data_IF_953981405285
#
_entry.id   IF_953981405285
#
_cell.length_a   1.000
_cell.length_b   1.000
_cell.length_c   1.000
_cell.angle_alpha   90.00
_cell.angle_beta   90.00
_cell.angle_gamma   90.00
#
_symmetry.space_group_name_H-M   'P 1'
#
loop_
_entity.id
_entity.type
_entity.pdbx_description
1 polymer ?
#
# COMPACT_ATOMS: atom_id res chain seq x y z
N UNK A 1 -51.73 -6.78 67.25
CA UNK A 1 -51.11 -6.36 68.42
C UNK A 1 -49.95 -6.69 68.64
N UNK A 2 -48.99 -5.97 68.99
CA UNK A 2 -49.05 -4.45 68.85
C UNK A 2 -47.59 -4.06 68.19
N UNK A 3 -47.34 -2.76 67.31
CA UNK A 3 -46.27 -2.11 66.99
C UNK A 3 -45.34 -1.42 67.81
N UNK A 4 -44.10 -1.76 67.34
CA UNK A 4 -43.17 -1.38 67.60
C UNK A 4 -42.56 -0.23 66.86
N UNK A 5 -42.70 1.30 66.85
CA UNK A 5 -42.04 2.30 66.33
C UNK A 5 -40.57 2.21 67.07
N UNK A 6 -39.27 2.32 66.20
CA UNK A 6 -38.27 2.52 67.04
C UNK A 6 -37.65 3.86 65.91
N UNK A 7 -37.54 4.44 66.23
CA UNK A 7 -36.37 6.25 66.08
C UNK A 7 -34.99 5.75 65.82
N UNK A 8 -34.85 6.21 64.57
CA UNK A 8 -33.32 6.56 64.53
C UNK A 8 -32.77 7.59 64.62
N UNK A 9 -32.76 8.16 65.48
CA UNK A 9 -31.40 9.70 65.29
C UNK A 9 -30.26 9.84 64.72
N UNK A 10 -30.20 10.65 63.40
CA UNK A 10 -29.59 10.31 62.51
C UNK A 10 -28.60 11.64 63.25
N UNK A 11 -27.15 11.47 63.62
CA UNK A 11 -25.78 12.08 64.01
C UNK A 11 -25.68 13.25 62.92
N UNK A 12 -25.42 14.45 63.42
CA UNK A 12 -25.07 15.51 62.25
C UNK A 12 -23.66 14.85 61.36
N UNK A 13 -22.64 14.65 62.13
CA UNK A 13 -20.96 14.01 61.66
C UNK A 13 -21.12 13.29 60.32
N UNK A 14 -22.11 12.29 60.01
CA UNK A 14 -21.82 11.44 58.69
C UNK A 14 -22.25 12.39 57.63
N UNK A 15 -22.83 13.81 57.27
CA UNK A 15 -22.87 14.48 56.22
C UNK A 15 -22.00 15.25 56.04
N UNK A 16 -20.50 15.64 56.68
CA UNK A 16 -19.30 16.35 56.42
C UNK A 16 -18.32 15.22 55.55
N UNK A 17 -18.63 14.16 56.14
CA UNK A 17 -17.43 12.91 55.67
C UNK A 17 -18.17 12.25 54.09
N UNK A 18 -19.29 12.58 53.34
CA UNK A 18 -20.35 12.07 52.21
C UNK A 18 -19.84 13.46 51.32
N UNK A 19 -19.40 14.35 52.04
CA UNK A 19 -19.21 15.68 50.68
C UNK A 19 -17.83 15.81 50.32
N UNK A 20 -16.86 15.34 51.41
CA UNK A 20 -15.33 15.10 50.76
C UNK A 20 -15.07 14.00 49.94
N UNK A 21 -16.10 12.97 50.19
CA UNK A 21 -15.73 11.44 49.24
C UNK A 21 -16.37 12.06 48.11
N UNK A 22 -17.49 12.69 47.60
CA UNK A 22 -18.35 13.29 46.15
C UNK A 22 -16.77 13.85 45.79
N UNK A 23 -16.20 15.15 46.23
CA UNK A 23 -15.43 16.29 45.76
C UNK A 23 -14.23 15.41 45.19
N UNK A 24 -13.72 14.19 46.30
CA UNK A 24 -12.49 13.15 45.35
C UNK A 24 -12.69 12.52 44.39
N UNK A 25 -13.81 12.17 43.85
CA UNK A 25 -14.37 11.25 42.97
C UNK A 25 -14.59 11.93 41.70
N UNK A 26 -14.73 13.35 41.92
CA UNK A 26 -15.24 14.43 40.92
C UNK A 26 -13.58 14.87 40.32
N UNK A 27 -12.50 14.93 41.22
CA UNK A 27 -11.00 14.96 40.55
C UNK A 27 -10.78 13.76 39.55
N UNK A 28 -10.42 12.62 40.06
CA UNK A 28 -10.25 11.76 39.71
C UNK A 28 -10.76 11.41 38.46
N UNK A 29 -12.04 12.20 38.16
CA UNK A 29 -12.89 11.88 36.33
C UNK A 29 -12.35 12.43 35.48
N UNK A 30 -11.97 13.84 35.87
CA UNK A 30 -11.17 14.72 34.91
C UNK A 30 -9.47 14.48 34.14
N UNK A 31 -9.20 13.24 34.72
CA UNK A 31 -7.78 12.68 34.22
C UNK A 31 -8.24 11.65 33.19
N UNK A 32 -8.93 11.66 32.28
CA UNK A 32 -9.29 10.42 31.61
C UNK A 32 -9.14 11.17 29.81
N UNK A 33 -8.70 10.19 29.42
CA UNK A 33 -7.69 11.08 28.00
C UNK A 33 -8.17 11.66 27.18
N UNK A 34 -6.54 12.27 27.61
CA UNK A 34 -6.44 12.79 25.84
C UNK A 34 -5.71 11.82 25.61
N UNK A 35 -6.41 11.20 24.44
CA UNK A 35 -5.65 9.96 23.62
C UNK A 35 -4.47 11.44 22.63
N UNK A 36 -3.50 10.73 23.01
CA UNK A 36 -2.82 11.20 21.49
C UNK A 36 -3.25 11.02 20.42
N UNK A 37 -4.03 11.54 19.81
CA UNK A 37 -4.12 11.30 18.20
C UNK A 37 -3.16 11.81 17.94
N UNK A 38 -1.97 11.47 17.76
CA UNK A 38 -0.44 10.92 16.89
C UNK A 38 -0.85 10.69 15.66
N UNK A 39 -2.34 11.31 15.19
CA UNK A 39 -2.16 10.99 13.81
C UNK A 39 -1.02 12.00 12.86
N UNK A 40 -0.08 11.64 12.26
CA UNK A 40 0.83 12.00 10.84
C UNK A 40 -0.54 13.15 10.22
N UNK A 41 -0.16 14.74 10.72
CA UNK A 41 -1.17 14.94 10.03
C UNK A 41 -1.38 15.54 8.57
N UNK A 42 0.45 15.76 7.85
CA UNK A 42 0.70 16.19 7.40
C UNK A 42 1.97 15.29 6.68
N UNK A 43 2.23 15.05 5.03
CA UNK A 43 3.75 14.84 4.36
C UNK A 43 3.82 15.70 3.69
N UNK A 44 5.42 16.16 3.99
CA UNK A 44 5.65 16.75 3.21
C UNK A 44 6.65 16.34 1.87
N UNK A 45 5.68 16.02 0.71
CA UNK A 45 5.95 15.21 -0.59
C UNK A 45 7.27 15.88 -0.85
N UNK A 46 7.08 17.37 -1.21
CA UNK A 46 8.44 17.91 -1.92
C UNK A 46 9.77 17.97 -1.05
N UNK A 47 9.89 17.57 0.15
CA UNK A 47 11.24 17.23 1.08
C UNK A 47 11.97 15.64 0.94
N UNK A 48 10.84 15.14 0.16
CA UNK A 48 11.25 13.70 -0.44
C UNK A 48 13.16 13.70 -0.77
N UNK A 49 13.93 12.89 -0.46
CA UNK A 49 15.11 13.58 -1.04
C UNK A 49 16.03 11.76 -1.09
N UNK A 50 16.06 11.21 -2.39
CA UNK A 50 17.08 9.71 -3.13
C UNK A 50 18.42 9.98 -1.89
N UNK A 51 18.42 8.72 -1.52
CA UNK A 51 19.98 7.86 -1.07
C UNK A 51 21.24 8.11 -1.58
N UNK A 52 22.17 8.50 -0.97
CA UNK A 52 23.55 7.75 -1.75
C UNK A 52 23.70 6.61 -2.05
N UNK A 53 23.22 5.89 -1.25
CA UNK A 53 23.35 4.30 -1.29
C UNK A 53 22.50 3.42 -2.60
N UNK A 54 21.56 4.15 -3.30
CA UNK A 54 20.62 3.66 -3.88
C UNK A 54 21.37 3.26 -5.25
N UNK A 55 20.98 1.61 -5.78
CA UNK A 55 19.70 1.27 -5.31
C UNK A 55 19.96 0.27 -4.51
N UNK A 56 18.85 -0.26 -3.10
CA UNK A 56 19.27 -0.05 -1.72
C UNK A 56 18.86 -1.66 -2.00
N UNK A 57 17.95 -2.35 -3.33
CA UNK A 57 17.89 -4.31 -3.10
C UNK A 57 18.12 -4.54 -4.98
N UNK A 58 18.81 -5.55 -5.15
CA UNK A 58 19.25 -5.57 -6.41
C UNK A 58 19.38 -7.12 -6.51
N UNK A 59 18.92 -7.45 -8.11
CA UNK A 59 19.23 -9.52 -8.42
C UNK A 59 20.62 -9.94 -7.37
N UNK A 60 20.13 -11.18 -6.75
CA UNK A 60 21.01 -12.32 -6.07
C UNK A 60 20.62 -13.57 -6.44
N UNK A 61 21.42 -14.11 -7.22
CA UNK A 61 21.89 -15.43 -7.90
C UNK A 61 22.23 -16.17 -7.01
N UNK A 62 22.73 -16.23 -5.77
CA UNK A 62 22.85 -17.18 -4.38
C UNK A 62 21.67 -17.38 -4.29
N UNK A 63 20.28 -17.26 -3.97
CA UNK A 63 19.27 -17.27 -3.37
C UNK A 63 18.74 -18.24 -4.57
N UNK A 64 18.66 -19.70 -3.81
CA UNK A 64 17.73 -21.07 -4.56
C UNK A 64 16.25 -21.61 -4.06
N UNK A 65 15.54 -21.40 -4.84
CA UNK A 65 14.05 -22.26 -4.32
C UNK A 65 13.73 -23.45 -5.16
N UNK A 66 12.90 -24.23 -4.26
CA UNK A 66 12.37 -25.45 -5.03
C UNK A 66 11.23 -25.24 -5.33
N UNK A 67 11.19 -24.76 -7.18
CA UNK A 67 10.01 -24.55 -7.97
C UNK A 67 9.00 -25.55 -7.57
N UNK A 68 7.58 -25.43 -7.04
CA UNK A 68 6.80 -26.42 -7.10
C UNK A 68 6.19 -26.76 -8.90
N UNK A 69 5.80 -25.43 -9.27
CA UNK A 69 5.14 -25.65 -11.17
C UNK A 69 6.49 -25.84 -11.64
N UNK A 70 7.85 -25.58 -11.79
CA UNK A 70 9.08 -26.53 -12.08
C UNK A 70 9.51 -27.60 -12.33
N UNK A 71 9.13 -28.23 -10.78
CA UNK A 71 9.80 -29.37 -10.15
C UNK A 71 11.62 -29.32 -10.26
N UNK A 72 11.74 -28.15 -9.72
CA UNK A 72 13.24 -28.05 -9.56
C UNK A 72 13.95 -27.07 -8.65
N UNK A 73 15.07 -26.79 -8.26
CA UNK A 73 15.23 -25.70 -7.71
C UNK A 73 16.02 -25.19 -8.78
N UNK A 74 16.01 -23.37 -8.78
CA UNK A 74 15.85 -22.35 -8.97
C UNK A 74 16.36 -21.24 -8.37
N UNK A 75 17.42 -20.17 -9.51
CA UNK A 75 18.01 -19.03 -8.62
C UNK A 75 16.70 -18.28 -8.93
N UNK A 76 15.56 -18.03 -8.15
CA UNK A 76 14.38 -17.33 -7.93
C UNK A 76 14.52 -15.76 -8.09
N UNK A 77 15.59 -15.15 -7.69
CA UNK A 77 15.60 -13.85 -8.19
C UNK A 77 17.00 -13.27 -8.58
N UNK A 78 17.34 -14.10 -9.31
CA UNK A 78 18.63 -13.62 -10.66
C UNK A 78 18.65 -12.68 -11.42
N UNK A 79 17.60 -12.56 -11.91
CA UNK A 79 17.30 -11.70 -12.91
C UNK A 79 17.42 -9.65 -12.63
N UNK A 80 15.89 -9.82 -12.02
CA UNK A 80 15.62 -8.32 -11.23
C UNK A 80 15.05 -8.56 -10.25
N UNK A 81 15.26 -7.63 -9.74
CA UNK A 81 14.26 -7.16 -7.86
C UNK A 81 13.83 -5.90 -8.02
N UNK A 82 12.78 -5.56 -7.48
CA UNK A 82 11.92 -4.45 -8.26
C UNK A 82 10.47 -4.08 -7.33
N UNK A 83 10.18 -3.01 -7.40
CA UNK A 83 8.28 -2.90 -7.12
C UNK A 83 8.09 -3.51 -5.26
N UNK A 84 8.31 -2.70 -4.94
CA UNK A 84 8.35 -3.23 -3.77
C UNK A 84 7.61 -2.41 -2.59
N UNK A 85 6.67 -3.13 -2.24
CA UNK A 85 5.64 -2.96 -0.23
C UNK A 85 6.68 -2.70 0.64
N UNK A 86 6.27 -1.87 1.30
CA UNK A 86 6.78 -1.57 2.54
C UNK A 86 5.88 -1.69 3.47
N UNK A 87 5.91 -2.17 4.87
CA UNK A 87 5.30 -2.44 5.95
C UNK A 87 6.26 -2.28 7.38
N UNK A 88 6.01 -1.69 8.46
CA UNK A 88 6.88 -1.92 9.76
C UNK A 88 6.24 -3.03 10.71
N UNK A 89 7.16 -4.22 11.01
CA UNK A 89 6.79 -4.92 11.87
C UNK A 89 7.72 -5.10 12.76
N UNK A 90 7.37 -5.36 14.32
CA UNK A 90 8.43 -5.10 15.46
C UNK A 90 10.06 -4.65 15.15
N UNK A 91 9.52 -2.76 15.30
CA UNK A 91 10.29 -1.75 15.22
C UNK A 91 11.64 -2.22 14.08
N UNK A 92 11.12 -3.16 12.92
CA UNK A 92 11.91 -2.63 11.90
C UNK A 92 10.73 -2.97 10.45
N UNK A 93 11.69 -2.35 9.45
CA UNK A 93 10.90 -2.28 8.32
C UNK A 93 10.84 -3.42 6.95
N UNK A 94 9.37 -3.98 7.17
CA UNK A 94 9.58 -5.31 6.05
C UNK A 94 9.79 -4.97 4.94
N UNK A 95 10.19 -5.10 3.79
CA UNK A 95 9.95 -4.99 2.59
C UNK A 95 9.39 -6.39 1.87
N UNK A 96 8.42 -6.33 0.64
CA UNK A 96 7.56 -7.40 -0.05
C UNK A 96 7.75 -6.98 -1.29
N UNK A 97 9.22 -7.11 -2.35
CA UNK A 97 9.56 -6.76 -3.51
C UNK A 97 9.04 -8.01 -4.62
N UNK A 98 8.96 -7.99 -5.97
CA UNK A 98 9.08 -8.90 -7.03
C UNK A 98 10.16 -8.99 -7.12
N UNK A 99 10.26 -9.99 -7.34
CA UNK A 99 11.64 -10.91 -7.44
C UNK A 99 11.55 -11.97 -9.46
N UNK A 100 12.70 -11.82 -10.50
CA UNK A 100 11.94 -12.56 -11.45
C UNK A 100 13.88 -13.03 -11.57
N UNK A 101 12.92 -14.55 -12.11
CA UNK A 101 14.28 -15.86 -12.39
C UNK A 101 15.24 -16.10 -13.26
N UNK A 102 14.49 -15.34 -14.82
CA UNK A 102 15.11 -15.65 -16.12
C UNK A 102 15.45 -14.21 -16.83
N UNK A 103 16.68 -14.10 -16.58
CA UNK A 103 17.65 -12.92 -17.25
C UNK A 103 17.30 -12.98 -19.00
N UNK A 104 17.08 -13.61 -19.47
CA UNK A 104 17.06 -13.80 -20.58
C UNK A 104 15.81 -14.16 -21.63
N UNK A 105 14.86 -13.73 -20.72
CA UNK A 105 13.03 -13.56 -21.01
C UNK A 105 13.36 -12.25 -21.23
N UNK A 106 12.32 -11.94 -22.51
CA UNK A 106 11.75 -10.22 -22.36
C UNK A 106 10.91 -10.09 -21.55
N UNK A 107 10.52 -8.81 -21.20
CA UNK A 107 9.70 -8.32 -19.97
C UNK A 107 8.21 -8.70 -20.23
N UNK A 108 7.59 -9.04 -19.10
CA UNK A 108 6.29 -9.91 -18.98
C UNK A 108 6.18 -11.35 -19.37
N UNK A 109 7.72 -11.74 -20.05
CA UNK A 109 8.02 -13.33 -20.22
C UNK A 109 8.42 -13.56 -19.10
N UNK A 110 8.41 -13.52 -17.84
CA UNK A 110 9.52 -14.13 -17.02
C UNK A 110 8.50 -14.45 -16.12
N UNK A 111 9.19 -15.28 -14.88
CA UNK A 111 7.98 -15.69 -13.47
C UNK A 111 8.55 -14.66 -12.54
N UNK A 112 7.21 -14.24 -11.70
CA UNK A 112 7.69 -13.50 -10.78
C UNK A 112 7.20 -13.60 -9.42
N UNK A 113 7.54 -13.57 -8.41
CA UNK A 113 7.52 -13.81 -7.31
C UNK A 113 8.14 -12.78 -5.94
N UNK A 114 6.91 -12.88 -5.37
CA UNK A 114 6.97 -11.68 -3.47
C UNK A 114 8.41 -12.42 -2.48
N UNK A 115 9.34 -11.69 -2.81
CA UNK A 115 10.21 -11.95 -2.08
C UNK A 115 10.53 -10.84 -0.57
N UNK A 116 10.59 -11.01 0.50
CA UNK A 116 10.61 -10.51 1.91
C UNK A 116 12.20 -10.16 2.09
N UNK A 117 12.37 -8.95 2.31
CA UNK A 117 13.31 -8.53 3.92
C UNK A 117 13.42 -7.17 4.99
N UNK A 118 13.76 -7.39 5.75
CA UNK A 118 13.90 -6.58 6.75
C UNK A 118 14.91 -5.83 6.91
N UNK A 119 14.73 -4.80 7.40
CA UNK A 119 15.93 -3.29 7.92
C UNK A 119 15.29 -3.30 9.80
N UNK A 120 16.33 -3.04 10.14
CA UNK A 120 16.56 -1.92 11.49
C UNK A 120 16.31 -0.74 11.19
N UNK A 121 17.37 -0.25 10.46
CA UNK A 121 17.34 0.82 9.72
C UNK A 121 16.76 1.76 8.83
N UNK A 122 16.00 0.76 7.80
CA UNK A 122 15.19 1.13 6.25
C UNK A 122 16.08 1.59 5.63
N UNK A 123 17.45 0.94 5.70
CA UNK A 123 18.17 1.29 4.85
C UNK A 123 19.26 -0.27 4.11
N UNK A 124 19.55 -0.84 5.38
CA UNK A 124 20.31 -1.68 5.00
C UNK A 124 19.25 -3.21 4.79
N UNK A 125 18.92 -4.05 4.02
CA UNK A 125 18.00 -5.03 4.10
C UNK A 125 18.64 -6.38 4.29
N UNK A 126 18.40 -6.98 5.11
CA UNK A 126 18.43 -8.44 4.31
C UNK A 126 17.25 -9.33 3.90
N UNK A 127 17.56 -10.19 3.13
CA UNK A 127 16.76 -10.85 2.39
C UNK A 127 16.28 -12.66 2.91
N UNK A 128 15.06 -12.29 2.73
CA UNK A 128 14.70 -14.08 3.19
C UNK A 128 15.08 -14.93 1.99
N UNK A 129 15.35 -16.08 2.52
CA UNK A 129 15.75 -17.25 1.54
C UNK A 129 15.37 -17.51 0.37
N UNK A 130 13.67 -17.57 0.82
CA UNK A 130 12.65 -18.04 -0.04
C UNK A 130 11.89 -16.86 -0.58
N UNK A 131 10.88 -16.89 -1.42
CA UNK A 131 9.99 -16.21 -2.05
C UNK A 131 8.87 -16.65 -1.03
N UNK A 132 7.95 -15.90 -0.81
CA UNK A 132 6.88 -15.39 0.15
C UNK A 132 5.69 -16.09 -0.19
N UNK A 133 5.62 -15.68 -1.77
CA UNK A 133 4.59 -15.51 -2.59
C UNK A 133 4.84 -15.77 -4.14
N UNK A 134 4.31 -17.21 -4.86
CA UNK A 134 4.32 -17.53 -5.81
C UNK A 134 3.95 -18.96 -6.47
N UNK A 135 3.74 -18.60 -7.77
CA UNK A 135 2.78 -19.68 -8.28
C UNK A 135 2.81 -21.24 -7.66
N UNK A 136 2.04 -22.08 -7.47
CA UNK A 136 1.67 -23.13 -6.37
C UNK A 136 0.71 -23.93 -7.39
N UNK A 137 0.97 -25.24 -7.15
CA UNK A 137 -0.43 -26.63 -7.65
C UNK A 137 -1.11 -26.08 -6.43
N UNK A 138 -2.08 -25.34 -6.65
CA UNK A 138 -3.12 -24.48 -5.97
C UNK A 138 -3.83 -24.15 -7.03
N UNK A 139 -5.69 -23.80 -5.84
CA UNK A 139 -6.59 -23.57 -7.15
C UNK A 139 -6.48 -22.08 -7.62
N UNK A 140 -5.70 -20.94 -7.63
CA UNK A 140 -5.33 -19.71 -8.25
C UNK A 140 -4.37 -20.45 -9.54
N UNK A 141 -3.71 -21.12 -9.43
CA UNK A 141 -2.64 -21.51 -10.88
C UNK A 141 -3.02 -20.93 -11.98
N UNK A 142 -4.27 -20.85 -12.09
CA UNK A 142 -5.20 -20.57 -13.59
C UNK A 142 -4.80 -19.11 -13.52
N UNK A 143 -4.55 -18.26 -12.55
CA UNK A 143 -4.49 -16.94 -12.61
C UNK A 143 -2.77 -16.32 -12.28
N UNK A 144 -2.09 -17.24 -11.57
CA UNK A 144 -0.37 -16.39 -11.67
C UNK A 144 0.56 -17.71 -12.18
N UNK A 145 -0.21 -18.87 -12.93
CA UNK A 145 1.14 -19.39 -14.14
C UNK A 145 0.80 -19.53 -15.35
N UNK A 146 1.91 -18.72 -15.65
CA UNK A 146 3.28 -19.09 -15.42
C UNK A 146 4.27 -17.28 -15.15
N UNK A 147 3.16 -16.64 -15.22
CA UNK A 147 3.84 -15.05 -15.25
C UNK A 147 4.02 -14.94 -13.65
N UNK A 148 3.62 -15.15 -12.53
CA UNK A 148 3.80 -14.99 -11.33
C UNK A 148 2.72 -14.22 -10.63
N UNK A 149 3.10 -14.04 -9.75
CA UNK A 149 2.79 -12.63 -8.53
C UNK A 149 3.55 -11.85 -8.34
N UNK A 150 3.09 -10.26 -8.93
CA UNK A 150 3.89 -9.08 -9.36
C UNK A 150 3.29 -8.28 -7.62
N UNK A 151 3.90 -7.35 -8.13
CA UNK A 151 3.74 -5.67 -7.40
C UNK A 151 2.57 -5.54 -6.21
N UNK A 152 3.35 -5.96 -4.82
CA UNK A 152 2.82 -6.10 -3.63
C UNK A 152 2.15 -4.77 -2.98
N UNK A 153 0.99 -4.98 -2.70
CA UNK A 153 1.03 -3.79 -1.56
C UNK A 153 0.19 -4.42 -0.47
N UNK A 154 0.44 -4.08 0.82
CA UNK A 154 0.40 -4.81 1.82
C UNK A 154 -0.03 -3.50 2.85
N UNK A 155 -1.35 -3.69 3.30
CA UNK A 155 -1.97 -3.05 4.66
C UNK A 155 -2.03 -4.53 5.96
N UNK A 156 -2.11 -3.53 6.92
CA UNK A 156 -2.75 -4.56 8.36
C UNK A 156 -4.05 -4.18 8.32
N UNK A 157 -4.96 -5.56 9.24
CA UNK A 157 -6.51 -5.16 9.58
C UNK A 157 -6.05 -4.42 11.09
N UNK A 158 -7.03 -4.57 11.61
CA UNK A 158 -7.27 -3.87 12.95
C UNK A 158 -6.92 -4.85 14.34
N UNK A 159 -7.22 -6.47 13.72
CA UNK A 159 -6.70 -7.23 14.43
C UNK A 159 -5.16 -7.88 14.37
N UNK A 160 -4.77 -7.38 13.40
CA UNK A 160 -3.37 -7.44 13.17
C UNK A 160 -2.72 -8.63 12.34
N UNK A 161 -4.01 -9.00 11.39
CA UNK A 161 -3.76 -9.49 10.00
C UNK A 161 -3.36 -8.54 9.03
N UNK A 162 -2.12 -9.24 8.18
CA UNK A 162 -1.89 -8.90 6.87
C UNK A 162 -2.44 -8.87 5.33
N UNK A 163 -2.92 -8.10 4.88
CA UNK A 163 -3.39 -8.05 3.83
C UNK A 163 -2.49 -7.67 2.32
N UNK A 164 -2.01 -8.27 1.14
CA UNK A 164 -1.82 -7.93 -0.01
C UNK A 164 -2.53 -7.88 -1.09
N UNK A 165 -2.60 -7.00 -1.83
CA UNK A 165 -3.07 -6.49 -3.03
C UNK A 165 -1.91 -7.24 -4.11
N UNK A 166 -2.19 -7.39 -4.98
CA UNK A 166 -1.16 -7.95 -5.76
C UNK A 166 -1.46 -8.40 -7.80
N UNK A 167 -0.75 -8.80 -7.97
CA UNK A 167 -0.90 -8.97 -9.74
C UNK A 167 -1.11 -10.42 -10.05
N UNK A 168 -1.68 -11.17 -9.61
CA UNK A 168 -1.90 -12.46 -10.52
C UNK A 168 -1.72 -12.59 -12.11
N UNK A 169 -0.55 -12.68 -12.41
CA UNK A 169 0.05 -13.40 -13.69
C UNK A 169 0.38 -14.76 -14.50
N UNK A 170 -0.87 -14.60 -15.59
CA UNK A 170 -0.81 -15.98 -16.41
C UNK A 170 0.01 -15.80 -17.80
N UNK A 171 0.31 -14.74 -18.13
CA UNK A 171 0.73 -14.60 -19.34
C UNK A 171 -0.51 -14.06 -20.60
N UNK A 172 -1.62 -14.50 -20.18
CA UNK A 172 -2.50 -13.66 -20.76
C UNK A 172 -3.15 -12.72 -20.46
N UNK A 173 -4.02 -12.30 -18.69
CA UNK A 173 -4.49 -11.48 -18.40
C UNK A 173 -4.30 -11.41 -17.01
N UNK A 174 -3.72 -10.19 -16.81
CA UNK A 174 -3.11 -9.77 -15.34
C UNK A 174 -4.49 -9.61 -14.39
N UNK A 175 -4.65 -10.15 -12.95
CA UNK A 175 -5.68 -9.91 -12.24
C UNK A 175 -5.21 -9.38 -10.74
N UNK A 176 -5.84 -8.52 -10.57
CA UNK A 176 -5.26 -7.56 -9.31
C UNK A 176 -6.42 -9.24 -7.78
N UNK A 177 -5.65 -9.25 -7.20
CA UNK A 177 -5.76 -10.77 -6.83
C UNK A 177 -5.29 -10.35 -4.87
N UNK A 178 -5.74 -10.53 -3.83
CA UNK A 178 -5.31 -11.14 -2.38
C UNK A 178 -4.86 -12.22 -1.75
N UNK A 179 -4.30 -11.41 -1.07
CA UNK A 179 -3.60 -12.79 0.01
C UNK A 179 -3.64 -12.06 1.56
N UNK A 180 -3.65 -13.36 2.50
CA UNK A 180 -3.67 -12.76 3.88
C UNK A 180 -2.91 -13.53 4.67
N UNK A 181 -1.93 -12.96 5.61
CA UNK A 181 -0.84 -13.56 6.45
C UNK A 181 -1.26 -13.59 7.90
N UNK A 182 -0.34 -14.16 8.83
CA UNK A 182 -0.37 -13.60 9.97
C UNK A 182 1.40 -13.11 10.30
N UNK A 183 2.15 -13.53 9.78
CA UNK A 183 3.56 -13.10 10.20
C UNK A 183 4.73 -12.70 9.16
N UNK A 184 4.06 -12.47 7.52
CA UNK A 184 4.44 -11.85 5.95
C UNK A 184 5.09 -12.70 5.27
N UNK A 185 5.25 -14.22 6.17
CA UNK A 185 5.93 -15.20 5.43
C UNK A 185 5.43 -16.36 4.82
N UNK A 186 3.95 -16.63 5.44
CA UNK A 186 3.30 -17.56 5.09
C UNK A 186 1.87 -16.97 4.75
N UNK A 187 1.64 -17.13 3.29
CA UNK A 187 0.28 -15.93 2.83
C UNK A 187 -0.53 -17.07 2.39
N UNK A 188 -1.86 -17.01 2.46
CA UNK A 188 -2.94 -17.75 1.86
C UNK A 188 -4.25 -16.95 0.92
N UNK A 189 -3.85 -17.04 -0.10
CA UNK A 189 -4.22 -16.41 -1.39
C UNK A 189 -6.06 -16.83 -1.34
N UNK A 190 -6.51 -15.76 -1.69
CA UNK A 190 -8.03 -15.32 -1.89
C UNK A 190 -8.40 -15.36 -3.59
N UNK A 191 -7.57 -15.17 -4.19
CA UNK A 191 -7.97 -15.20 -5.83
C UNK A 191 -8.43 -13.48 -5.99
N UNK A 192 -8.63 -13.71 -7.50
CA UNK A 192 -8.79 -12.17 -8.07
C UNK A 192 -9.94 -11.48 -7.53
N UNK A 193 -9.84 -9.95 -7.04
CA UNK A 193 -10.42 -9.28 -6.57
C UNK A 193 -11.60 -9.44 -6.67
N UNK A 194 -12.10 -9.23 -7.61
CA UNK A 194 -13.29 -9.02 -8.34
C UNK A 194 -14.77 -10.20 -8.72
N UNK A 195 -13.82 -11.14 -8.58
CA UNK A 195 -14.04 -12.83 -9.04
C UNK A 195 -16.11 -13.04 -8.56
N UNK A 196 -15.95 -12.23 -7.79
CA UNK A 196 -17.07 -12.66 -7.45
C UNK A 196 -18.50 -11.07 -7.61
N UNK A 197 -17.69 -9.81 -7.89
CA UNK A 197 -18.46 -8.53 -8.31
C UNK A 197 -19.33 -8.80 -9.23
N UNK A 198 -21.03 -8.33 -8.87
CA UNK A 198 -21.84 -7.87 -9.85
C UNK A 198 -21.86 -9.92 -10.61
N UNK A 199 -22.13 -10.52 -10.03
CA UNK A 199 -22.14 -11.95 -10.55
C UNK A 199 -21.25 -12.73 -11.03
N UNK A 200 -20.11 -12.03 -10.75
CA UNK A 200 -18.47 -12.40 -11.88
C UNK A 200 -18.55 -12.05 -12.86
N UNK A 201 -19.07 -10.41 -13.18
CA UNK A 201 -19.35 -9.53 -14.00
C UNK A 201 -17.39 -9.26 -14.59
N UNK A 202 -16.71 -9.25 -13.71
CA UNK A 202 -15.17 -8.43 -13.69
C UNK A 202 -14.59 -9.37 -13.62
N UNK A 203 -14.76 -10.99 -13.14
CA UNK A 203 -13.42 -12.13 -13.04
C UNK A 203 -12.50 -12.34 -14.35
N UNK A 204 -12.73 -12.17 -15.26
CA UNK A 204 -11.74 -11.71 -15.99
C UNK A 204 -11.07 -10.54 -17.11
N UNK A 205 -11.38 -9.51 -16.29
CA UNK A 205 -11.22 -8.44 -16.61
C UNK A 205 -9.70 -8.24 -16.21
N UNK A 206 -8.46 -7.77 -17.15
CA UNK A 206 -7.45 -7.14 -16.80
C UNK A 206 -7.41 -5.89 -15.67
N UNK A 207 -6.76 -6.39 -14.55
CA UNK A 207 -7.10 -5.50 -13.40
C UNK A 207 -5.14 -5.02 -12.63
N UNK A 208 -5.02 -4.10 -12.22
CA UNK A 208 -3.47 -4.24 -11.20
C UNK A 208 -3.64 -2.85 -10.30
N UNK A 209 -2.84 -3.36 -9.48
CA UNK A 209 -2.78 -2.13 -8.67
C UNK A 209 -3.37 -1.19 -7.62
N UNK A 210 -3.90 -2.13 -6.65
CA UNK A 210 -4.64 -1.88 -5.68
C UNK A 210 -4.12 -1.27 -4.68
N UNK A 211 -4.83 0.23 -4.11
CA UNK A 211 -4.60 0.62 -2.80
C UNK A 211 -5.58 0.70 -1.74
N UNK A 212 -5.42 -0.21 -1.03
CA UNK A 212 -6.52 -0.27 -0.16
C UNK A 212 -5.95 0.96 0.92
N UNK A 213 -7.65 1.51 1.42
CA UNK A 213 -7.49 3.40 2.33
C UNK A 213 -7.09 2.54 3.54
N UNK A 214 -6.10 3.07 4.12
CA UNK A 214 -5.20 3.47 5.26
C UNK A 214 -5.70 4.45 6.40
N UNK A 215 -5.77 4.22 7.82
CA UNK A 215 -5.32 4.76 8.33
C UNK A 215 -3.59 4.80 9.12
N UNK A 216 -3.03 5.46 9.51
CA UNK A 216 -1.56 5.19 10.28
C UNK A 216 -2.21 5.53 11.89
N UNK A 217 -2.22 4.10 12.41
CA UNK A 217 -1.91 4.04 13.66
C UNK A 217 -0.84 3.37 14.53
N UNK A 218 -0.11 4.62 15.11
CA UNK A 218 1.79 4.27 15.26
C UNK A 218 2.11 4.53 14.11
N UNK A 219 2.79 3.30 13.91
CA UNK A 219 3.85 3.16 12.26
C UNK A 219 3.20 2.37 11.66
N UNK A 220 1.76 1.74 11.91
CA UNK A 220 1.18 0.72 10.96
C UNK A 220 0.07 1.08 10.23
N UNK A 221 0.01 1.06 8.55
CA UNK A 221 -0.77 1.25 7.78
C UNK A 221 -1.95 -0.02 8.35
N UNK A 222 -3.22 0.76 8.83
CA UNK A 222 -4.69 -0.29 8.95
C UNK A 222 -5.43 0.23 8.07
N UNK A 223 -5.67 -0.99 7.80
CA UNK A 223 -7.14 -0.57 6.67
C UNK A 223 -8.03 -0.08 7.66
N UNK A 224 -9.22 0.59 6.50
CA UNK A 224 -9.75 2.00 7.57
C UNK A 224 -11.06 1.92 6.63
N UNK A 225 -12.00 2.21 7.64
CA UNK A 225 -13.50 1.88 7.10
C UNK A 225 -14.00 3.66 6.97
N UNK A 226 -14.55 3.77 5.75
CA UNK A 226 -16.00 4.56 5.80
C UNK A 226 -17.14 4.14 5.32
N UNK A 227 -17.80 5.08 6.17
CA UNK A 227 -19.63 4.38 5.97
C UNK A 227 -19.87 2.71 6.41
N UNK A 228 -18.73 2.20 6.94
CA UNK A 228 -18.70 1.10 7.68
C UNK A 228 -17.88 0.22 6.76
N UNK A 229 -17.83 0.03 5.35
CA UNK A 229 -16.77 -0.23 3.98
C UNK A 229 -15.35 0.16 4.18
N UNK A 230 -14.73 -1.09 3.57
CA UNK A 230 -13.26 -0.97 3.39
C UNK A 230 -13.20 -0.24 1.61
N UNK A 231 -12.10 0.65 1.32
CA UNK A 231 -12.12 1.38 0.05
C UNK A 231 -10.68 0.69 -0.55
N UNK A 232 -10.72 0.61 -1.81
CA UNK A 232 -9.62 0.55 -2.47
C UNK A 232 -9.97 1.36 -3.78
N UNK A 233 -8.62 2.37 -4.04
CA UNK A 233 -8.81 2.90 -5.36
C UNK A 233 -8.00 2.08 -6.26
N UNK A 234 -7.27 1.68 -7.45
CA UNK A 234 -7.01 0.96 -8.12
C UNK A 234 -7.24 0.76 -9.61
N UNK A 235 -6.14 0.43 -10.48
CA UNK A 235 -6.01 0.32 -12.05
C UNK A 235 -4.60 1.38 -12.45
N UNK A 236 -4.70 1.15 -13.64
CA UNK A 236 -3.47 1.98 -14.32
C UNK A 236 -3.57 2.63 -15.65
N UNK A 237 -4.56 2.27 -16.43
CA UNK A 237 -5.09 3.54 -17.43
C UNK A 237 -5.81 4.56 -16.84
N UNK A 238 -6.42 4.29 -15.51
CA UNK A 238 -6.80 5.69 -15.10
C UNK A 238 -7.81 4.98 -13.60
N UNK A 239 -7.67 5.70 -12.56
CA UNK A 239 -7.68 4.91 -11.21
C UNK A 239 -9.61 5.13 -10.54
N UNK A 240 -10.06 4.10 -10.45
CA UNK A 240 -10.80 3.85 -10.11
C UNK A 240 -11.54 3.66 -8.81
N UNK A 241 -12.60 3.36 -8.54
CA UNK A 241 -12.56 3.18 -6.94
C UNK A 241 -13.41 1.47 -6.41
N UNK A 242 -12.88 0.83 -5.53
CA UNK A 242 -13.70 -0.18 -5.06
C UNK A 242 -14.27 0.15 -3.60
N UNK A 243 -14.76 -1.01 -3.08
CA UNK A 243 -15.34 -1.33 -1.83
C UNK A 243 -15.51 -2.78 -1.61
N UNK A 244 -15.25 -2.96 -0.08
CA UNK A 244 -15.65 -4.69 0.13
C UNK A 244 -15.58 -4.38 1.79
N UNK A 245 -16.32 -5.48 1.91
CA UNK A 245 -16.73 -5.46 3.83
C UNK A 245 -15.75 -6.73 4.28
N UNK A 246 -14.82 -7.30 3.75
CA UNK A 246 -14.26 -8.67 4.39
C UNK A 246 -12.59 -8.02 3.64
N UNK A 247 -12.10 -7.29 3.22
CA UNK A 247 -11.22 -7.11 2.23
C UNK A 247 -10.65 -8.34 1.30
N UNK A 248 -11.57 -9.08 0.77
CA UNK A 248 -11.04 -10.32 -0.45
C UNK A 248 -12.00 -10.26 -1.24
N UNK A 249 -12.97 -10.05 -0.99
CA UNK A 249 -14.52 -9.79 -2.14
C UNK A 249 -14.76 -8.34 -2.35
N UNK A 250 -14.11 -7.88 -3.61
CA UNK A 250 -14.19 -6.42 -3.67
C UNK A 250 -15.17 -6.06 -4.92
N UNK A 251 -15.61 -4.92 -4.99
CA UNK A 251 -16.80 -4.12 -6.13
C UNK A 251 -16.26 -3.14 -6.62
N UNK A 252 -15.72 -3.01 -7.62
CA UNK A 252 -15.74 -1.69 -7.83
C UNK A 252 -17.45 -1.09 -8.50
N UNK A 253 -16.52 0.36 -8.26
CA UNK A 253 -18.12 1.37 -8.14
C UNK A 253 -18.02 1.81 -9.87
N UNK A 254 -19.65 1.49 -9.78
CA UNK A 254 -19.92 1.86 -11.09
C UNK A 254 -20.49 3.21 -11.61
N UNK A 255 -20.70 3.86 -12.67
CA UNK A 255 -21.64 4.62 -12.86
C UNK A 255 -23.28 4.01 -13.24
N UNK A 256 -24.15 5.27 -13.30
CA UNK A 256 -25.37 4.80 -13.27
C UNK A 256 -25.44 3.79 -14.68
N UNK A 257 -25.10 3.92 -15.82
CA UNK A 257 -25.13 2.84 -16.79
C UNK A 257 -24.09 1.21 -16.31
N UNK A 258 -24.01 1.18 -15.64
CA UNK A 258 -23.39 0.03 -14.76
C UNK A 258 -22.09 -0.31 -15.82
N UNK A 259 -21.18 1.08 -15.74
CA UNK A 259 -19.63 1.02 -16.45
C UNK A 259 -18.87 1.11 -15.24
N UNK A 260 -17.51 1.05 -15.57
CA UNK A 260 -16.53 1.48 -14.40
C UNK A 260 -16.48 3.20 -14.44
N UNK A 261 -16.17 3.50 -13.60
CA UNK A 261 -16.29 4.75 -13.09
C UNK A 261 -14.65 5.67 -12.42
N UNK A 262 -14.32 6.16 -13.70
CA UNK A 262 -12.90 6.40 -13.16
C UNK A 262 -12.97 7.92 -12.47
N UNK A 263 -12.20 7.94 -11.31
CA UNK A 263 -11.25 9.05 -10.20
C UNK A 263 -10.54 9.76 -10.99
N UNK A 264 -9.56 9.35 -11.49
CA UNK A 264 -8.93 9.90 -11.73
C UNK A 264 -8.65 9.70 -13.33
N UNK A 265 -8.08 10.33 -14.27
CA UNK A 265 -7.23 9.80 -15.54
C UNK A 265 -6.45 10.31 -16.13
N UNK A 266 -5.99 9.99 -17.54
CA UNK A 266 -4.65 10.68 -17.74
C UNK A 266 -5.01 12.29 -18.15
N UNK A 267 -3.84 13.14 -18.47
CA UNK A 267 -4.06 13.90 -19.19
C UNK A 267 -2.82 14.94 -19.71
N UNK A 268 -3.26 15.14 -20.55
CA UNK A 268 -2.14 15.45 -21.90
C UNK A 268 -1.61 16.51 -21.85
N UNK A 269 -0.47 16.57 -21.96
CA UNK A 269 0.43 17.86 -21.34
C UNK A 269 1.05 17.63 -19.91
N UNK A 270 0.62 16.88 -19.35
CA UNK A 270 1.15 16.19 -17.88
C UNK A 270 2.34 15.04 -18.01
N UNK A 271 2.70 15.25 -16.90
CA UNK A 271 3.73 13.94 -16.60
C UNK A 271 2.88 12.63 -16.73
N UNK A 272 1.61 12.60 -16.11
CA UNK A 272 0.80 11.49 -16.35
C UNK A 272 -0.21 11.45 -17.73
N UNK A 273 0.31 11.51 -18.95
CA UNK A 273 -0.15 12.24 -19.80
C UNK A 273 -0.61 10.36 -20.49
N UNK A 274 -0.45 9.22 -20.10
CA UNK A 274 -0.24 8.26 -20.64
C UNK A 274 -1.11 7.07 -19.64
N UNK A 275 -0.73 7.04 -18.71
CA UNK A 275 -0.66 6.11 -17.35
C UNK A 275 -0.97 7.05 -16.24
N UNK A 276 -1.95 6.62 -15.32
CA UNK A 276 -2.09 6.64 -13.84
C UNK A 276 -2.13 5.49 -13.19
N UNK A 277 -1.58 4.66 -12.32
CA UNK A 277 -0.98 3.61 -11.61
C UNK A 277 -0.97 4.16 -10.04
N UNK A 278 -1.74 3.24 -9.49
CA UNK A 278 -2.35 3.62 -8.05
C UNK A 278 -0.46 3.09 -7.44
N UNK A 279 0.03 3.66 -6.40
CA UNK A 279 0.93 3.62 -6.29
C UNK A 279 1.10 2.79 -4.55
N UNK A 280 1.71 3.31 -3.29
CA UNK A 280 1.30 2.50 -2.07
C UNK A 280 0.07 2.64 -1.63
N UNK A 281 -0.39 1.89 -0.23
CA UNK A 281 -2.00 2.13 0.31
C UNK A 281 -2.25 3.58 0.31
N UNK A 282 -3.27 4.26 -0.18
CA UNK A 282 -4.08 5.35 0.17
C UNK A 282 -4.07 5.47 1.87
N UNK A 283 -3.90 6.57 2.57
CA UNK A 283 -3.98 7.20 3.69
C UNK A 283 -4.90 8.35 3.59
N UNK A 284 -5.60 8.82 4.81
CA UNK A 284 -6.64 8.96 5.56
C UNK A 284 -5.69 10.40 6.43
N UNK A 285 -5.74 11.42 5.48
CA UNK A 285 -4.92 12.23 6.60
C UNK A 285 -5.51 13.60 7.15
N UNK A 286 -5.09 15.03 7.47
CA UNK A 286 -6.01 16.08 7.78
C UNK A 286 -6.23 16.76 6.67
N UNK A 287 -5.67 16.62 5.33
CA UNK A 287 -5.37 17.13 3.81
C UNK A 287 -7.13 16.41 3.65
N UNK A 288 -7.47 14.97 3.45
CA UNK A 288 -8.17 14.39 2.93
C UNK A 288 -7.35 13.21 2.77
N UNK A 289 -7.87 12.19 1.91
CA UNK A 289 -7.45 10.78 1.82
C UNK A 289 -6.21 11.47 0.34
N UNK A 290 -5.37 10.69 0.82
CA UNK A 290 -4.08 10.66 -0.16
C UNK A 290 -3.79 9.50 -0.83
N UNK A 291 -3.84 9.49 -2.15
CA UNK A 291 -3.25 8.48 -2.95
C UNK A 291 -1.47 8.94 -3.36
N UNK A 292 -0.60 8.39 -3.38
CA UNK A 292 0.29 8.51 -4.04
C UNK A 292 0.19 7.38 -5.35
N UNK A 293 0.44 7.97 -6.93
CA UNK A 293 -0.11 7.00 -7.94
C UNK A 293 1.29 7.23 -8.85
N UNK A 294 1.56 6.97 -9.71
CA UNK A 294 2.56 6.44 -10.68
C UNK A 294 2.17 6.95 -11.94
N UNK A 295 2.44 8.01 -12.36
CA UNK A 295 2.09 8.63 -13.85
C UNK A 295 3.28 8.31 -14.68
N UNK A 296 3.05 8.04 -16.38
CA UNK A 296 3.52 7.62 -17.35
C UNK A 296 3.06 8.99 -18.07
N UNK A 297 4.53 9.68 -18.84
CA UNK A 297 4.47 10.23 -19.83
C UNK A 297 4.30 9.54 -20.68
N UNK A 298 3.14 10.26 -22.00
CA UNK A 298 3.25 9.21 -23.45
C UNK A 298 4.30 8.84 -23.91
N UNK A 299 4.00 7.82 -24.58
CA UNK A 299 5.22 7.17 -25.96
C UNK A 299 4.82 8.18 -26.89
N UNK A 300 3.90 9.24 -27.26
CA UNK A 300 3.07 10.11 -28.59
C UNK A 300 3.58 11.49 -28.07
N UNK A 301 4.52 11.94 -28.60
CA UNK A 301 4.93 13.56 -28.49
C UNK A 301 3.63 14.62 -28.37
N UNK A 302 2.90 14.36 -29.64
CA UNK A 302 1.51 15.46 -29.34
C UNK A 302 0.53 15.08 -28.05
N UNK A 303 0.85 14.33 -27.46
CA UNK A 303 -0.03 13.90 -25.49
C UNK A 303 0.77 14.63 -24.55
N UNK A 304 2.34 13.96 -25.03
CA UNK A 304 3.48 14.17 -23.91
C UNK A 304 3.69 15.94 -23.24
N UNK A 305 4.00 15.54 -21.80
CA UNK A 305 4.61 16.55 -21.41
C UNK A 305 5.74 16.98 -22.01
N UNK A 306 6.54 17.97 -22.28
CA UNK A 306 7.88 18.28 -22.86
C UNK A 306 8.81 18.25 -22.02
N UNK A 307 8.70 18.39 -20.54
CA UNK A 307 9.16 18.19 -19.59
C UNK A 307 10.14 16.93 -18.64
N UNK A 308 9.55 16.13 -20.08
CA UNK A 308 9.89 14.41 -19.27
C UNK A 308 10.31 13.77 -20.95
N UNK A 309 11.24 12.68 -20.75
CA UNK A 309 11.54 11.81 -22.08
C UNK A 309 9.97 10.71 -22.47
N UNK A 310 9.82 11.01 -23.14
CA UNK A 310 8.66 10.15 -23.98
C UNK A 310 8.59 8.66 -23.28
N UNK A 311 7.06 8.30 -22.52
CA UNK A 311 7.35 6.70 -21.81
C UNK A 311 7.97 6.93 -20.23
N UNK A 312 8.43 8.21 -20.01
CA UNK A 312 8.86 8.26 -18.34
C UNK A 312 7.88 7.70 -17.09
N UNK A 313 8.32 7.34 -16.77
CA UNK A 313 7.46 6.92 -15.32
C UNK A 313 8.32 8.37 -13.95
N UNK A 314 7.05 8.17 -13.22
CA UNK A 314 7.10 9.74 -12.31
C UNK A 314 6.22 9.50 -11.24
N UNK A 315 6.50 10.20 -10.28
CA UNK A 315 5.22 10.21 -9.25
C UNK A 315 4.99 11.24 -8.65
N UNK A 316 3.50 11.07 -8.83
CA UNK A 316 2.83 12.58 -8.08
C UNK A 316 1.83 11.89 -7.15
N UNK A 317 0.72 12.90 -6.36
CA UNK A 317 0.27 12.84 -5.19
C UNK A 317 -1.81 13.21 -5.78
N UNK A 318 -2.61 12.52 -5.48
CA UNK A 318 -4.17 13.60 -5.58
C UNK A 318 -4.54 12.81 -4.00
N UNK A 319 -5.24 14.31 -3.40
CA UNK A 319 -6.06 14.07 -2.59
C UNK A 319 -7.77 14.20 -3.13
N UNK A 320 -8.18 12.91 -2.05
CA UNK A 320 -9.63 13.16 -2.03
C UNK A 320 -10.48 13.58 -0.84
N UNK A 321 -11.77 13.74 -1.26
CA UNK A 321 -12.61 14.09 0.07
C UNK A 321 -12.91 13.07 0.61
N UNK A 322 -12.37 12.87 1.83
CA UNK A 322 -12.87 12.05 2.71
C UNK A 322 -14.83 11.86 2.83
N UNK A 323 -15.46 12.83 2.78
CA UNK A 323 -16.61 12.44 2.63
C UNK A 323 -17.58 11.97 1.46
N UNK A 324 -16.76 12.25 0.21
CA UNK A 324 -16.72 11.63 -0.75
C UNK A 324 -15.65 11.45 -2.04
N UNK A 325 -15.37 9.84 -1.74
CA UNK A 325 -14.13 9.35 -1.99
C UNK A 325 -13.31 9.30 -4.09
N UNK A 326 -14.62 10.37 -4.61
CA UNK A 326 -14.74 10.07 -5.66
C UNK A 326 -13.99 11.85 -6.30
N UNK A 327 -14.49 12.20 -5.19
CA UNK A 327 -14.02 14.35 -5.32
C UNK A 327 -12.84 14.26 -5.43
N UNK A 328 -11.68 14.87 -6.03
CA UNK A 328 -10.51 15.19 -6.33
C UNK A 328 -10.75 17.20 -5.35
N UNK A 329 -10.04 16.95 -4.34
CA UNK A 329 -10.00 18.02 -3.92
C UNK A 329 -8.28 18.93 -4.35
N UNK A 330 -7.77 17.83 -4.60
CA UNK A 330 -5.73 18.31 -5.04
C UNK A 330 -5.86 17.22 -5.98
N UNK A 331 -4.54 17.61 -7.10
CA UNK A 331 -3.93 16.79 -8.16
C UNK A 331 -2.40 17.72 -8.20
N UNK A 332 -1.34 16.72 -8.11
CA UNK A 332 -0.11 17.26 -8.81
C UNK A 332 -0.15 17.56 -10.20
N UNK A 333 0.11 18.93 -10.35
CA UNK A 333 0.65 19.23 -11.61
C UNK A 333 2.10 18.57 -12.20
N UNK A 334 3.08 18.26 -10.98
CA UNK A 334 4.40 18.21 -11.42
C UNK A 334 4.45 16.64 -10.12
N UNK A 335 5.55 16.05 -10.78
CA UNK A 335 5.42 15.15 -9.79
C UNK A 335 6.75 15.37 -8.86
N UNK A 336 6.45 14.67 -7.85
CA UNK A 336 7.46 15.09 -6.46
C UNK A 336 8.70 13.98 -6.57
N UNK A 337 8.64 13.55 -7.33
CA UNK A 337 9.77 12.06 -8.23
C UNK A 337 10.15 11.90 -8.95
N UNK A 338 11.06 12.00 -9.61
CA UNK A 338 11.75 11.91 -11.08
C UNK A 338 12.60 10.90 -11.09
N UNK A 339 13.03 10.23 -12.45
CA UNK A 339 14.33 9.67 -12.66
C UNK A 339 15.59 10.64 -12.51
N UNK A 340 16.34 10.40 -11.53
CA UNK A 340 17.60 11.19 -12.04
C UNK A 340 19.02 10.54 -11.85
N UNK A 341 19.07 9.56 -11.42
CA UNK A 341 20.04 8.70 -11.10
C UNK A 341 20.39 7.44 -12.26
N UNK A 342 21.33 6.89 -12.11
CA UNK A 342 22.00 6.32 -13.64
C UNK A 342 20.89 4.93 -13.74
N UNK A 343 20.72 4.03 -12.61
CA UNK A 343 20.14 2.52 -12.32
C UNK A 343 18.66 3.08 -12.65
N UNK A 344 17.79 4.50 -12.81
CA UNK A 344 16.44 4.33 -12.78
C UNK A 344 16.02 4.60 -14.91
N UNK A 345 17.74 4.56 -15.38
CA UNK A 345 17.08 4.56 -16.55
C UNK A 345 18.44 3.38 -17.44
N UNK A 346 18.63 2.28 -16.45
CA UNK A 346 19.37 1.24 -17.02
C UNK A 346 18.16 0.14 -16.48
N UNK A 347 18.47 -1.11 -16.94
CA UNK A 347 17.75 -2.39 -16.64
C UNK A 347 16.71 -2.81 -18.11
N UNK A 348 15.23 -2.91 -17.59
CA UNK A 348 14.47 -3.29 -18.22
C UNK A 348 14.13 -2.40 -19.06
N UNK A 349 13.52 -1.22 -17.83
CA UNK A 349 12.52 0.18 -19.07
C UNK A 349 13.82 1.14 -18.78
N UNK A 350 14.39 1.83 -20.18
CA UNK A 350 15.29 2.54 -20.25
C UNK A 350 14.71 3.84 -20.15
N UNK A 351 13.30 4.29 -20.14
CA UNK A 351 13.07 5.59 -20.53
C UNK A 351 13.02 6.31 -19.31
N UNK A 352 13.61 5.46 -18.19
CA UNK A 352 13.16 6.32 -17.01
C UNK A 352 12.17 5.88 -16.24
N UNK A 353 12.61 5.46 -14.82
CA UNK A 353 11.32 5.41 -13.93
C UNK A 353 11.94 5.31 -12.83
N UNK A 354 11.05 6.19 -12.23
CA UNK A 354 10.60 6.21 -10.91
C UNK A 354 9.29 5.26 -10.29
N UNK A 355 9.17 4.24 -9.95
CA UNK A 355 7.52 3.73 -9.47
C UNK A 355 7.26 3.31 -7.64
N UNK A 356 6.89 3.91 -7.45
CA UNK A 356 6.53 3.97 -5.57
C UNK A 356 5.21 3.00 -5.27
N UNK A 357 5.79 2.21 -4.58
CA UNK A 357 4.50 1.04 -4.12
C UNK A 357 4.99 1.02 -2.78
N UNK A 358 6.11 1.33 -1.74
CA UNK A 358 6.47 1.07 -0.35
C UNK A 358 6.33 2.61 0.19
N UNK A 359 5.24 2.77 1.06
CA UNK A 359 5.78 4.44 2.27
C UNK A 359 5.39 3.72 3.49
N UNK A 360 6.53 4.25 4.11
CA UNK A 360 6.33 4.38 6.21
C UNK A 360 6.96 5.18 6.44
N UNK A 361 6.17 5.41 7.67
CA UNK A 361 6.62 6.27 8.65
C UNK A 361 7.40 5.63 9.59
N UNK A 362 8.77 5.67 9.80
CA UNK A 362 9.63 5.16 10.65
C UNK A 362 10.72 5.90 11.63
N UNK A 363 10.75 5.99 13.07
CA UNK A 363 11.32 6.42 13.35
C UNK A 363 11.75 8.31 13.03
N UNK A 364 10.39 8.44 13.09
CA UNK A 364 10.30 9.87 12.89
C UNK A 364 10.38 10.68 11.41
N UNK A 365 10.76 9.44 10.37
CA UNK A 365 11.06 9.99 8.97
C UNK A 365 10.23 9.15 7.68
N UNK A 366 9.73 9.92 6.70
CA UNK A 366 9.08 9.08 5.71
C UNK A 366 9.87 8.08 4.91
N UNK A 367 9.71 7.27 4.66
CA UNK A 367 10.70 5.87 3.76
C UNK A 367 9.69 5.63 2.61
N UNK A 368 10.43 6.53 1.17
CA UNK A 368 9.59 5.96 0.10
C UNK A 368 10.58 5.16 -0.35
N UNK A 369 10.05 3.87 -0.84
CA UNK A 369 10.34 2.80 -1.78
C UNK A 369 10.02 2.80 -2.59
N UNK A 370 10.51 2.40 -3.81
CA UNK A 370 10.08 2.39 -5.49
C UNK A 370 11.30 1.72 -6.48
N UNK A 371 10.41 1.53 -7.25
CA UNK A 371 11.22 -0.11 -8.47
C UNK A 371 11.90 1.37 -9.32
N UNK A 372 12.89 0.58 -10.19
CA UNK A 372 13.45 1.74 -10.56
C UNK A 372 14.22 0.61 -11.91
N UNK A 373 13.67 1.27 -13.08
CA UNK A 373 13.88 0.24 -14.38
C UNK A 373 13.56 -1.18 -14.66
N UNK A 374 12.43 -1.56 -13.59
CA UNK A 374 12.02 -2.35 -13.41
C UNK A 374 13.27 -3.72 -13.60
N UNK A 375 14.27 -3.13 -12.34
CA UNK A 375 15.55 -4.06 -12.21
C UNK A 375 15.83 -3.65 -10.57
N UNK A 376 15.51 -2.18 -9.98
CA UNK A 376 15.99 -2.44 -8.73
C UNK A 376 14.64 -1.61 -7.81
N UNK A 377 15.66 -2.06 -6.32
CA UNK A 377 14.82 -1.15 -5.54
C UNK A 377 15.58 0.45 -5.42
N UNK A 378 14.84 1.31 -5.63
CA UNK A 378 15.07 2.48 -4.83
C UNK A 378 14.74 2.82 -3.75
N UNK A 379 15.55 4.55 -2.88
CA UNK A 379 14.81 4.86 -1.73
C UNK A 379 15.09 6.04 -1.70
N UNK A 380 13.99 6.74 -1.04
CA UNK A 380 13.96 8.28 -0.91
C UNK A 380 13.41 8.49 0.54
N UNK A 381 13.84 9.44 1.25
CA UNK A 381 13.10 9.85 2.94
C UNK A 381 13.28 11.07 2.53
N UNK A 382 12.05 11.53 3.41
CA UNK A 382 11.64 12.98 3.80
C UNK A 382 11.38 13.07 5.56
N UNK A 383 12.19 14.17 5.89
CA UNK A 383 12.34 14.41 7.08
C UNK A 383 11.00 14.98 7.53
N UNK A 384 10.02 14.64 9.12
CA UNK A 384 9.17 15.78 9.00
C UNK A 384 9.42 17.36 9.46
N UNK A 385 9.40 17.92 8.93
CA UNK A 385 9.20 19.36 9.89
C UNK A 385 8.42 19.15 10.52
N UNK A 386 9.19 19.54 11.93
CA UNK A 386 8.43 19.87 13.24
C UNK A 386 7.62 21.31 12.88
N UNK A 387 6.22 21.34 13.49
CA UNK A 387 5.50 22.68 13.08
C UNK A 387 6.02 23.41 14.29
N UNK A 388 7.06 24.35 14.27
CA UNK A 388 7.07 25.13 15.52
C UNK A 388 6.22 25.81 15.68
#
# INVERSE_FOLDING_TARGET
>A
MPSFFCFLVASKNNLMKLKNFVLLAFIFAIWSCKSSQTGISHIDFDSFRKTEINPILKADSSFVFDCPMKKTTIKWQRADVFNPAAIVKDDKIMLLYRAEDNPKAHLGGRTSRIGLAESSDGINFKKYPKPVLYPAEDNFSIYDSRGGCEDPRVVQTAEGTYVMAYTAWNYDTPRLSIAFSKDLVTWEKKGPAFAKAYEGKFKNMATKSGSILTKLEGKNYVAAKINGKYWMYWGEHGVNLAWSENLYDWYPELDNSGNLSFVIQTRKGFFDSNLTECGPPAMITDEGVVLVYNGKNSDFKENASSEFPLGTYTVGRVVFDPKDLKTVLQRSDKPFLVPSLPHEITGQYKAGTTFAEGLVFFKNKWYLYYGTADSFVGLAISSQKNKK
#
